data_IF_552080207091
#
_entry.id   IF_552080207091
#
_cell.length_a   1.000
_cell.length_b   1.000
_cell.length_c   1.000
_cell.angle_alpha   90.00
_cell.angle_beta   90.00
_cell.angle_gamma   90.00
#
_symmetry.space_group_name_H-M   'P 1'
#
loop_
_entity.id
_entity.type
_entity.pdbx_description
1 polymer ?
#
# COMPACT_ATOMS: atom_id res chain seq x y z
N UNK A 1 13.24 5.89 14.31
CA UNK A 1 13.78 5.74 13.25
C UNK A 1 13.91 6.84 11.85
N UNK A 2 12.72 7.45 12.14
CA UNK A 2 12.48 8.41 10.74
C UNK A 2 12.97 9.72 11.26
N UNK A 3 12.77 10.30 12.78
CA UNK A 3 13.37 11.35 13.04
C UNK A 3 14.70 11.24 13.45
N UNK A 4 15.19 9.75 13.66
CA UNK A 4 16.67 10.03 13.91
C UNK A 4 17.95 10.24 12.34
N UNK A 5 16.79 10.54 11.86
CA UNK A 5 17.77 10.82 10.31
C UNK A 5 17.77 12.04 9.82
N UNK A 6 18.96 13.11 9.77
CA UNK A 6 18.96 14.18 9.36
C UNK A 6 19.41 14.09 7.89
N UNK A 7 19.02 15.40 7.42
CA UNK A 7 19.13 15.79 6.09
C UNK A 7 18.32 14.85 5.14
N UNK A 8 16.84 14.96 5.20
CA UNK A 8 16.44 13.84 3.99
C UNK A 8 15.01 14.79 3.61
N UNK A 9 15.27 15.89 2.87
CA UNK A 9 14.33 16.84 2.43
C UNK A 9 13.18 16.25 1.49
N UNK A 10 12.90 14.96 1.28
CA UNK A 10 11.66 14.85 0.12
C UNK A 10 11.52 13.40 0.85
N UNK A 11 9.71 13.24 0.23
CA UNK A 11 9.26 12.16 0.90
C UNK A 11 8.65 11.74 -0.34
N UNK A 12 8.92 10.17 -0.82
CA UNK A 12 8.58 9.92 -2.37
C UNK A 12 7.21 8.84 -1.99
N UNK A 13 6.06 8.53 -2.24
CA UNK A 13 5.49 7.85 -2.13
C UNK A 13 4.78 7.25 -3.53
N UNK A 14 4.27 5.97 -3.62
CA UNK A 14 3.89 5.50 -4.59
C UNK A 14 2.33 5.70 -5.24
N UNK A 15 2.23 6.79 -4.95
CA UNK A 15 0.59 7.13 -5.12
C UNK A 15 0.58 6.79 -6.54
N UNK A 16 -0.36 6.46 -7.07
CA UNK A 16 -1.16 5.81 -8.28
C UNK A 16 -2.33 7.06 -8.91
N UNK A 17 -2.64 6.80 -9.92
CA UNK A 17 -4.21 7.40 -10.60
C UNK A 17 -4.97 7.57 -10.00
N UNK A 18 -5.40 5.85 -9.84
CA UNK A 18 -6.81 5.54 -8.36
C UNK A 18 -6.63 6.35 -7.22
N UNK A 19 -5.15 6.85 -6.49
CA UNK A 19 -5.74 7.43 -5.73
C UNK A 19 -6.00 8.97 -5.46
N UNK A 20 -5.51 9.23 -6.92
CA UNK A 20 -5.58 10.61 -7.03
C UNK A 20 -6.88 11.32 -7.22
N UNK A 21 -7.51 10.08 -8.12
CA UNK A 21 -9.28 10.55 -8.29
C UNK A 21 -9.99 10.22 -7.09
N UNK A 22 -9.44 9.14 -6.61
CA UNK A 22 -10.54 8.89 -5.08
C UNK A 22 -10.21 10.01 -3.52
N UNK A 23 -8.97 10.51 -3.88
CA UNK A 23 -8.69 11.99 -2.93
C UNK A 23 -9.29 13.58 -3.80
N UNK A 24 -9.68 13.59 -4.71
CA UNK A 24 -10.01 14.66 -5.74
C UNK A 24 -11.57 15.23 -5.86
N UNK A 25 -12.14 13.84 -4.95
CA UNK A 25 -13.96 13.45 -4.98
C UNK A 25 -14.13 14.97 -4.02
N UNK A 26 -13.28 15.47 -3.51
CA UNK A 26 -13.44 15.73 -2.30
C UNK A 26 -14.14 17.56 -2.73
N UNK A 27 -14.77 18.03 -4.10
CA UNK A 27 -14.73 18.99 -5.22
C UNK A 27 -15.55 18.68 -5.64
N UNK A 28 -16.13 17.54 -5.92
CA UNK A 28 -17.17 16.83 -6.46
C UNK A 28 -18.49 16.17 -6.21
N UNK A 29 -20.04 17.47 -5.74
CA UNK A 29 -20.70 17.09 -5.17
C UNK A 29 -21.30 15.24 -5.52
N UNK A 30 -20.91 14.29 -5.92
CA UNK A 30 -21.57 13.27 -5.58
C UNK A 30 -20.53 12.13 -5.42
N UNK A 31 -19.25 12.64 -5.00
CA UNK A 31 -18.36 11.38 -4.53
C UNK A 31 -18.84 10.76 -2.96
N UNK A 32 -19.21 9.35 -2.82
CA UNK A 32 -19.68 9.16 -1.96
C UNK A 32 -18.27 8.31 -1.05
N UNK A 33 -18.09 8.86 0.40
CA UNK A 33 -16.88 8.66 0.72
C UNK A 33 -15.98 7.27 0.54
N UNK A 34 -15.51 6.63 -0.30
CA UNK A 34 -15.02 5.56 -0.41
C UNK A 34 -13.34 5.31 -0.19
N UNK A 35 -13.10 5.48 1.61
CA UNK A 35 -11.92 5.21 1.79
C UNK A 35 -11.14 6.62 2.44
N UNK A 36 -10.49 6.40 3.61
CA UNK A 36 -10.45 7.63 4.67
C UNK A 36 -8.64 7.37 4.86
N UNK A 37 -8.06 6.89 3.70
CA UNK A 37 -6.71 6.66 3.87
C UNK A 37 -5.85 6.27 2.57
N UNK A 38 -5.98 7.57 2.14
CA UNK A 38 -4.86 8.23 1.12
C UNK A 38 -3.83 8.63 1.46
N UNK A 39 -2.45 8.61 1.11
CA UNK A 39 -1.07 8.89 1.42
C UNK A 39 -1.19 10.81 1.10
N UNK A 40 -1.83 10.90 0.80
CA UNK A 40 -1.74 12.54 -0.12
C UNK A 40 -2.65 13.63 1.31
N UNK A 41 -3.51 12.89 2.09
CA UNK A 41 -4.08 13.57 2.80
C UNK A 41 -4.02 13.47 4.20
N UNK A 42 -3.25 11.85 4.55
CA UNK A 42 -3.40 11.37 6.08
C UNK A 42 -1.56 12.24 6.83
N UNK A 43 -0.84 13.31 5.70
CA UNK A 43 0.16 13.40 6.90
C UNK A 43 0.16 15.12 7.85
N UNK A 44 0.91 14.52 8.88
CA UNK A 44 0.74 15.18 9.80
C UNK A 44 0.87 17.06 9.25
N UNK A 45 0.19 18.02 9.59
CA UNK A 45 0.82 19.20 9.29
C UNK A 45 1.68 19.79 9.21
N UNK A 46 2.42 19.75 10.42
CA UNK A 46 3.94 20.18 10.90
C UNK A 46 5.21 18.65 9.93
N UNK A 47 4.71 18.43 9.07
CA UNK A 47 5.70 17.37 8.03
C UNK A 47 6.37 18.22 6.94
N UNK A 48 7.78 18.43 7.97
CA UNK A 48 8.25 19.14 6.48
C UNK A 48 9.15 18.22 5.69
N UNK A 49 8.66 18.06 4.97
CA UNK A 49 8.92 16.93 3.43
C UNK A 49 8.25 17.67 2.15
N UNK A 50 9.24 17.94 1.22
CA UNK A 50 8.58 17.74 -0.02
C UNK A 50 8.13 16.44 -0.87
N UNK A 51 7.02 16.47 -1.23
CA UNK A 51 6.47 15.28 -1.72
C UNK A 51 6.73 15.15 -3.16
N UNK A 52 7.27 13.52 -3.29
CA UNK A 52 7.43 13.47 -4.64
C UNK A 52 6.62 12.28 -5.43
N UNK A 53 5.81 11.78 -6.24
CA UNK A 53 4.30 10.97 -6.57
C UNK A 53 4.80 10.36 -7.88
N UNK A 54 5.98 10.26 -8.50
CA UNK A 54 6.20 9.69 -9.55
C UNK A 54 5.17 8.65 -10.47
N UNK A 55 4.98 8.43 -9.77
CA UNK A 55 3.50 7.08 -10.49
C UNK A 55 2.19 7.50 -10.74
N UNK A 56 2.15 9.19 -9.94
CA UNK A 56 0.23 9.67 -9.88
C UNK A 56 -0.48 9.42 -10.92
N UNK A 57 -0.02 9.27 -12.19
CA UNK A 57 -0.84 9.34 -13.29
C UNK A 57 -0.96 7.89 -14.05
N UNK A 58 -0.32 6.67 -13.42
CA UNK A 58 -0.30 5.45 -13.61
C UNK A 58 -1.29 4.66 -12.69
N UNK A 59 -1.55 3.63 -13.60
CA UNK A 59 -2.39 2.37 -13.27
C UNK A 59 -1.34 1.07 -12.46
N UNK A 60 -2.22 0.34 -12.08
CA UNK A 60 -1.22 -0.58 -11.30
C UNK A 60 -0.52 -1.75 -12.30
N UNK A 61 -1.14 -1.79 -13.31
CA UNK A 61 -0.91 -2.74 -14.68
C UNK A 61 0.75 -1.72 -15.35
N UNK A 62 0.61 -0.80 -15.45
CA UNK A 62 1.40 -0.08 -16.05
C UNK A 62 2.53 0.11 -15.09
N UNK A 63 2.28 0.34 -13.80
CA UNK A 63 3.44 0.15 -12.75
C UNK A 63 3.90 -0.70 -12.48
N UNK A 64 3.32 -2.68 -12.85
CA UNK A 64 3.93 -3.45 -13.04
C UNK A 64 4.85 -3.77 -14.08
N UNK A 65 4.72 -3.08 -15.37
CA UNK A 65 5.77 -3.52 -16.20
C UNK A 65 6.79 -2.51 -16.24
N UNK A 66 6.64 -1.25 -15.52
CA UNK A 66 7.64 -0.57 -15.42
C UNK A 66 8.65 -1.38 -14.12
N UNK A 67 7.91 -2.09 -13.41
CA UNK A 67 8.67 -3.30 -12.39
C UNK A 67 9.35 -4.22 -13.25
N UNK A 68 8.70 -4.82 -14.08
CA UNK A 68 9.46 -5.61 -14.65
C UNK A 68 10.44 -5.27 -15.63
N UNK A 69 10.07 -4.03 -16.29
CA UNK A 69 11.70 -3.82 -17.21
C UNK A 69 12.49 -3.04 -16.23
N UNK A 70 12.55 -2.62 -15.02
CA UNK A 70 13.51 -2.10 -14.20
C UNK A 70 14.43 -3.27 -13.55
N UNK A 71 13.80 -4.50 -13.72
CA UNK A 71 14.64 -6.13 -13.67
C UNK A 71 13.78 -6.35 -11.92
N UNK A 72 13.09 -5.73 -11.54
CA UNK A 72 12.58 -6.67 -10.62
C UNK A 72 11.76 -8.11 -10.21
N UNK A 73 12.55 -8.95 -9.32
CA UNK A 73 11.50 -10.20 -9.14
C UNK A 73 10.14 -10.19 -9.40
N UNK A 74 9.49 -10.96 -10.54
CA UNK A 74 8.79 -11.21 -11.17
C UNK A 74 7.14 -11.68 -10.09
N UNK A 75 7.93 -12.85 -9.07
CA UNK A 75 7.53 -13.04 -7.90
C UNK A 75 6.94 -11.73 -6.91
N UNK A 76 7.91 -10.70 -6.63
CA UNK A 76 7.65 -9.23 -6.38
C UNK A 76 6.63 -8.81 -6.81
N UNK A 77 6.61 -8.24 -8.17
CA UNK A 77 5.73 -7.81 -9.17
C UNK A 77 4.47 -8.27 -9.18
N UNK A 78 4.43 -9.44 -9.39
CA UNK A 78 3.43 -9.90 -9.41
C UNK A 78 2.20 -10.45 -8.03
N UNK A 79 3.28 -10.52 -6.46
CA UNK A 79 2.41 -10.65 -5.85
C UNK A 79 1.26 -9.79 -5.16
N UNK A 80 -0.16 -10.68 -4.92
CA UNK A 80 -1.26 -10.45 -4.53
C UNK A 80 -0.87 -8.73 -3.29
N UNK A 81 -1.37 -8.04 -3.56
CA UNK A 81 -2.01 -6.66 -2.45
C UNK A 81 -1.77 -7.45 -1.45
N UNK A 82 -1.45 -6.35 -0.51
CA UNK A 82 -1.46 -6.74 1.26
C UNK A 82 -1.79 -5.63 2.07
N UNK A 83 -2.88 -5.85 2.81
CA UNK A 83 -3.04 -4.04 3.57
C UNK A 83 -2.40 -3.72 4.47
N UNK A 84 -2.37 -2.42 4.32
CA UNK A 84 -1.72 -1.63 5.31
C UNK A 84 -1.87 -2.13 6.49
N UNK A 85 -3.10 -2.27 7.53
CA UNK A 85 -3.02 -2.92 8.42
C UNK A 85 -2.61 -4.09 8.92
N UNK A 86 -2.09 -5.11 7.46
CA UNK A 86 -1.80 -6.31 7.57
C UNK A 86 -2.89 -7.62 7.93
N UNK A 87 -2.20 -8.24 9.07
CA UNK A 87 -2.82 -9.63 9.24
C UNK A 87 -3.63 -9.13 10.44
N UNK A 88 -3.97 -7.61 11.28
CA UNK A 88 -4.75 -7.54 12.31
C UNK A 88 -6.28 -7.38 11.63
N UNK A 89 -6.86 -6.81 10.19
CA UNK A 89 -7.82 -6.92 10.04
C UNK A 89 -8.71 -7.90 9.19
N UNK A 90 -7.72 -9.43 9.66
CA UNK A 90 -7.99 -10.34 9.15
C UNK A 90 -8.39 -11.59 10.48
N UNK A 91 -7.79 -11.32 11.64
CA UNK A 91 -8.32 -11.40 13.04
C UNK A 91 -9.69 -10.85 13.33
N UNK A 92 -10.75 -11.69 13.34
CA UNK A 92 -12.04 -11.14 14.21
C UNK A 92 -11.72 -11.35 15.76
N UNK A 93 -11.60 -9.57 16.26
CA UNK A 93 -11.73 -9.58 17.86
C UNK A 93 -10.19 -9.30 18.07
N UNK A 94 -9.70 -9.39 19.25
CA UNK A 94 -8.33 -9.00 19.73
C UNK A 94 -7.22 -9.83 19.02
N UNK A 95 -6.48 -8.49 18.89
CA UNK A 95 -5.62 -9.06 17.96
C UNK A 95 -4.01 -9.88 19.36
N UNK A 96 -4.06 -10.71 19.18
CA UNK A 96 -2.80 -11.21 20.05
C UNK A 96 -1.91 -12.37 19.45
N UNK A 97 -0.65 -12.35 20.27
CA UNK A 97 0.52 -12.50 19.53
C UNK A 97 0.07 -14.07 18.69
N UNK A 98 -0.43 -15.18 19.69
CA UNK A 98 -1.17 -16.64 19.56
C UNK A 98 -1.86 -16.53 18.07
N UNK A 99 -2.97 -15.58 18.15
CA UNK A 99 -4.01 -15.64 16.92
C UNK A 99 -3.00 -15.27 16.01
N UNK A 100 -2.14 -14.28 16.21
CA UNK A 100 -1.40 -13.99 14.80
C UNK A 100 -0.63 -15.07 14.55
N UNK A 101 0.04 -15.92 15.10
CA UNK A 101 1.26 -17.41 15.02
C UNK A 101 0.05 -18.13 13.49
N UNK A 102 -1.37 -18.48 14.83
CA UNK A 102 -2.11 -19.32 13.32
C UNK A 102 -2.62 -18.95 12.59
N UNK A 103 -2.57 -17.81 12.58
CA UNK A 103 -3.11 -16.78 11.38
C UNK A 103 -1.92 -16.75 10.67
N UNK A 104 -0.86 -16.54 10.57
CA UNK A 104 0.68 -16.93 9.72
C UNK A 104 0.53 -17.90 9.26
N UNK A 105 0.33 -19.34 10.11
CA UNK A 105 0.54 -20.65 9.33
C UNK A 105 -0.48 -21.07 8.23
N UNK A 106 -1.59 -20.64 8.41
CA UNK A 106 -2.60 -20.87 7.30
C UNK A 106 -2.36 -20.00 6.33
N UNK A 107 -2.05 -18.85 6.30
CA UNK A 107 -1.79 -17.59 5.24
C UNK A 107 -0.72 -18.45 4.66
N UNK A 108 0.46 -19.05 5.14
CA UNK A 108 1.33 -19.41 4.42
C UNK A 108 0.71 -20.68 3.58
N UNK A 109 0.25 -22.12 4.34
CA UNK A 109 -0.59 -22.22 3.77
C UNK A 109 -1.29 -22.41 2.64
N UNK A 110 -2.19 -21.47 2.89
CA UNK A 110 -2.91 -21.07 1.56
C UNK A 110 -2.24 -20.60 0.25
N UNK A 111 -1.30 -19.35 0.61
CA UNK A 111 -0.79 -19.22 -0.22
C UNK A 111 0.47 -19.65 -1.55
N UNK A 112 0.99 -21.11 -0.39
CA UNK A 112 1.84 -21.73 -0.86
C UNK A 112 0.96 -22.95 -1.69
N UNK A 113 -0.26 -23.17 -1.57
CA UNK A 113 -1.16 -23.87 -2.37
C UNK A 113 -1.67 -23.23 -3.41
N UNK A 114 -2.57 -21.75 -3.61
CA UNK A 114 -2.59 -21.03 -4.50
C UNK A 114 -1.31 -21.03 -5.83
N UNK A 115 0.27 -21.06 -5.33
CA UNK A 115 0.81 -20.85 -6.25
C UNK A 115 0.96 -22.05 -6.75
N UNK A 116 1.41 -23.33 -5.93
CA UNK A 116 1.40 -24.63 -6.69
C UNK A 116 0.01 -24.92 -8.01
N UNK A 117 -0.94 -24.51 -7.27
CA UNK A 117 -1.77 -24.80 -8.50
C UNK A 117 -1.77 -23.72 -9.64
N UNK A 118 -1.21 -22.73 -9.88
CA UNK A 118 -1.12 -21.73 -11.14
C UNK A 118 -2.20 -20.73 -11.01
#
# INVERSE_FOLDING_TARGET
EAASLSGVDFLAQGTLYPDVIESTSHDTHNAHRIKTHHNVGGLPADLRFKLVEPLRYLFKDEVRAIGSELGLPDDMVHRQPFPGPGLAVRIIGDVTRERLETLRAADWIVVDEIKAAG
#
